data_IF_157605732305
#
_entry.id   IF_157605732305
#
_cell.length_a   1.000
_cell.length_b   1.000
_cell.length_c   1.000
_cell.angle_alpha   90.00
_cell.angle_beta   90.00
_cell.angle_gamma   90.00
#
_symmetry.space_group_name_H-M   'P 1'
#
loop_
_entity.id
_entity.type
_entity.pdbx_description
1 polymer ?
#
# COMPACT_ATOMS: atom_id res chain seq x y z
N UNK A 1 36.06 -5.46 -28.39
CA UNK A 1 35.93 -4.14 -26.98
C UNK A 1 34.92 -3.20 -27.07
N UNK A 2 33.71 -3.09 -26.54
CA UNK A 2 34.10 -3.13 -24.52
C UNK A 2 32.97 -4.09 -24.51
N UNK A 3 32.92 -6.06 -23.90
CA UNK A 3 32.00 -6.27 -23.21
C UNK A 3 32.35 -5.49 -21.34
N UNK A 4 31.42 -5.04 -21.17
CA UNK A 4 31.03 -4.35 -20.44
C UNK A 4 30.73 -5.36 -19.69
N UNK A 5 30.67 -6.15 -18.57
CA UNK A 5 30.52 -6.84 -17.49
C UNK A 5 29.18 -6.14 -17.25
N UNK A 6 28.59 -5.21 -17.41
CA UNK A 6 27.94 -4.41 -16.21
C UNK A 6 27.02 -4.86 -16.13
N UNK A 7 26.36 -5.37 -14.60
CA UNK A 7 25.43 -5.89 -13.81
C UNK A 7 24.12 -4.96 -13.98
N UNK A 8 23.21 -5.12 -14.66
CA UNK A 8 21.98 -4.32 -14.61
C UNK A 8 20.74 -4.70 -13.71
N UNK A 9 20.54 -3.77 -12.57
CA UNK A 9 19.88 -3.64 -11.80
C UNK A 9 18.21 -3.69 -12.14
N UNK A 10 17.32 -4.40 -11.41
CA UNK A 10 15.92 -4.08 -12.05
C UNK A 10 14.95 -4.48 -10.56
N UNK A 11 14.73 -3.62 -10.79
CA UNK A 11 12.94 -4.03 -9.57
C UNK A 11 11.51 -3.73 -10.49
N UNK A 12 11.10 -5.35 -10.02
CA UNK A 12 9.75 -5.66 -11.22
C UNK A 12 9.15 -5.48 -10.23
N UNK A 13 7.62 -4.79 -10.50
CA UNK A 13 6.53 -4.47 -9.76
C UNK A 13 5.47 -5.75 -9.94
N UNK A 14 4.28 -6.39 -9.54
CA UNK A 14 3.24 -6.91 -9.76
C UNK A 14 1.73 -5.87 -9.39
N UNK A 15 0.80 -6.39 -9.73
CA UNK A 15 -0.12 -5.58 -9.90
C UNK A 15 -0.72 -5.53 -8.14
N UNK A 16 -0.66 -6.57 -7.45
CA UNK A 16 -0.77 -6.48 -6.22
C UNK A 16 0.03 -5.93 -4.85
N UNK A 17 0.85 -5.52 -5.69
CA UNK A 17 2.02 -4.85 -4.65
C UNK A 17 1.27 -3.09 -5.06
N UNK A 18 1.15 -2.88 -6.22
CA UNK A 18 0.95 -1.54 -6.83
C UNK A 18 -0.51 -0.85 -6.32
N UNK A 19 -1.46 -2.45 -6.31
CA UNK A 19 -3.04 -1.91 -6.06
C UNK A 19 -3.39 -0.84 -5.03
N UNK A 20 -4.04 -0.11 -5.89
CA UNK A 20 -5.16 1.19 -4.65
C UNK A 20 -6.71 0.73 -4.46
N UNK A 21 -7.27 0.48 -3.18
CA UNK A 21 -8.04 0.38 -2.91
C UNK A 21 -9.23 0.94 -3.12
N UNK A 22 -9.74 1.31 -4.14
CA UNK A 22 -10.83 2.33 -4.08
C UNK A 22 -12.41 2.56 -3.15
N UNK A 23 -11.92 2.60 -1.60
CA UNK A 23 -12.79 1.82 -0.82
C UNK A 23 -13.38 3.02 -0.51
N UNK A 24 -12.50 4.02 0.19
CA UNK A 24 -12.99 5.44 1.20
C UNK A 24 -13.20 7.11 0.54
N UNK A 25 -12.13 6.86 -0.51
CA UNK A 25 -11.69 8.50 -0.91
C UNK A 25 -11.51 8.13 -2.23
N UNK A 26 -12.35 7.34 -3.09
CA UNK A 26 -12.04 6.97 -4.51
C UNK A 26 -11.57 8.09 -5.52
N UNK A 27 -11.15 8.56 -5.96
CA UNK A 27 -10.82 9.29 -7.09
C UNK A 27 -10.79 8.96 -8.30
N UNK A 28 -12.00 9.23 -9.18
CA UNK A 28 -11.52 8.26 -10.29
C UNK A 28 -11.65 9.52 -11.60
N UNK A 29 -11.05 11.05 -11.22
CA UNK A 29 -10.44 11.66 -12.00
C UNK A 29 -9.04 11.73 -12.45
N UNK A 30 -8.36 10.83 -11.47
CA UNK A 30 -6.74 10.94 -11.78
C UNK A 30 -6.29 9.31 -11.57
N UNK A 31 -4.98 9.35 -11.68
CA UNK A 31 -4.34 7.68 -11.65
C UNK A 31 -3.00 7.94 -11.34
N UNK A 32 -2.56 7.12 -10.18
CA UNK A 32 -2.03 6.80 -9.12
C UNK A 32 -1.56 5.31 -8.93
N UNK A 33 -0.56 5.01 -8.58
CA UNK A 33 -0.02 3.70 -7.75
C UNK A 33 -0.36 3.61 -6.17
N UNK A 34 -0.75 2.93 -5.54
CA UNK A 34 -0.16 3.26 -3.85
C UNK A 34 0.99 3.48 -3.62
N UNK A 35 1.04 3.72 -1.94
CA UNK A 35 2.20 4.68 -1.42
C UNK A 35 3.22 3.82 -1.57
N UNK A 36 3.30 2.42 -2.14
CA UNK A 36 3.82 1.64 -2.13
C UNK A 36 5.72 1.43 -3.26
N UNK A 37 4.59 1.97 -4.17
CA UNK A 37 5.53 2.95 -5.47
C UNK A 37 6.77 3.83 -5.07
N UNK A 38 6.22 4.54 -4.33
CA UNK A 38 6.82 5.98 -3.86
C UNK A 38 7.58 5.49 -2.98
N UNK A 39 7.56 4.76 -1.86
CA UNK A 39 7.85 3.97 -0.69
C UNK A 39 9.44 3.30 -1.62
N UNK A 40 9.14 2.91 -2.44
CA UNK A 40 10.23 1.91 -3.46
C UNK A 40 11.30 2.67 -4.00
N UNK A 41 10.44 4.04 -4.83
CA UNK A 41 11.56 4.65 -5.28
C UNK A 41 12.15 5.52 -4.17
N UNK A 42 11.62 5.81 -3.25
CA UNK A 42 12.13 6.95 -2.13
C UNK A 42 13.86 6.02 -1.42
N UNK A 43 13.27 4.66 -1.26
CA UNK A 43 14.74 3.54 -0.37
C UNK A 43 15.63 3.60 -2.32
N UNK A 44 15.06 3.89 -3.12
CA UNK A 44 16.30 4.04 -4.37
C UNK A 44 16.86 5.44 -3.92
N UNK A 45 16.61 6.35 -3.83
CA UNK A 45 17.10 7.40 -3.78
C UNK A 45 17.78 8.05 -2.89
N UNK A 46 17.87 7.10 -1.27
CA UNK A 46 18.39 7.67 -0.34
C UNK A 46 19.25 6.56 -0.29
N UNK A 47 19.26 5.65 -0.80
CA UNK A 47 20.45 5.08 -1.46
C UNK A 47 21.28 5.33 -2.08
N UNK A 48 20.87 6.24 -3.00
CA UNK A 48 21.81 7.08 -4.25
C UNK A 48 22.22 6.20 -5.63
N UNK A 49 21.00 5.02 -5.81
CA UNK A 49 21.46 3.84 -6.75
C UNK A 49 20.75 4.40 -7.64
N UNK A 50 19.66 5.41 -7.68
CA UNK A 50 18.50 5.59 -9.17
C UNK A 50 19.44 5.70 -10.25
N UNK A 51 20.28 5.31 -10.35
CA UNK A 51 21.26 5.79 -12.06
C UNK A 51 21.23 3.89 -12.31
N UNK A 52 21.29 3.28 -11.28
CA UNK A 52 22.15 1.93 -11.50
C UNK A 52 20.65 1.05 -11.87
N UNK A 53 19.74 1.27 -11.22
CA UNK A 53 18.79 0.79 -10.74
C UNK A 53 17.48 0.80 -11.70
N UNK A 54 16.97 0.35 -12.63
CA UNK A 54 15.87 0.38 -13.18
C UNK A 54 14.87 -0.08 -12.62
N UNK A 55 13.75 0.35 -12.49
CA UNK A 55 12.07 0.21 -12.07
C UNK A 55 11.25 0.00 -13.17
N UNK A 56 10.81 -1.48 -13.00
CA UNK A 56 10.04 -1.85 -14.29
C UNK A 56 8.58 -2.52 -14.12
N UNK A 57 7.91 -2.21 -14.95
CA UNK A 57 6.36 -1.90 -14.81
C UNK A 57 5.53 -2.91 -15.99
N UNK A 58 5.21 -4.28 -15.76
CA UNK A 58 4.94 -5.18 -16.91
C UNK A 58 3.69 -4.25 -17.91
N UNK A 59 3.49 -4.64 -18.76
CA UNK A 59 2.43 -4.31 -19.65
C UNK A 59 1.12 -4.46 -18.88
N UNK A 60 0.96 -6.33 -18.35
CA UNK A 60 0.49 -6.96 -18.11
C UNK A 60 -0.46 -6.49 -16.35
N UNK A 61 0.53 -5.67 -15.59
CA UNK A 61 0.09 -4.82 -14.68
C UNK A 61 -0.80 -3.61 -14.33
N UNK A 62 0.06 -2.85 -16.40
CA UNK A 62 -0.68 -1.51 -16.92
C UNK A 62 -2.06 -1.81 -16.74
N UNK A 63 -2.07 -3.18 -17.79
CA UNK A 63 -3.54 -3.36 -18.35
C UNK A 63 -4.34 -4.01 -17.56
N UNK A 64 -4.13 -4.99 -16.12
CA UNK A 64 -4.80 -4.85 -15.08
C UNK A 64 -5.81 -3.84 -14.21
N UNK A 65 -4.53 -2.80 -13.84
CA UNK A 65 -4.91 -2.00 -13.41
C UNK A 65 -5.64 -0.76 -14.38
N UNK A 66 -5.39 -0.88 -15.22
CA UNK A 66 -6.49 0.31 -16.10
C UNK A 66 -8.31 -0.33 -16.09
N UNK A 67 -7.79 -1.88 -16.07
CA UNK A 67 -9.32 -2.68 -15.86
C UNK A 67 -10.35 -2.56 -15.03
N UNK A 68 -9.12 -2.54 -13.48
CA UNK A 68 -9.54 -2.84 -12.34
C UNK A 68 -10.13 -1.40 -11.84
N UNK A 69 -9.62 -0.16 -12.25
CA UNK A 69 -10.40 1.30 -11.89
C UNK A 69 -11.29 0.99 -12.95
N UNK A 70 -11.79 0.71 -13.95
CA UNK A 70 -12.96 0.97 -14.94
C UNK A 70 -14.14 0.04 -14.22
N UNK A 71 -13.93 -0.86 -13.72
CA UNK A 71 -14.79 -2.06 -12.95
C UNK A 71 -15.20 -1.45 -11.44
N UNK A 72 -14.37 -1.08 -10.94
CA UNK A 72 -14.55 -0.06 -9.55
C UNK A 72 -15.57 0.88 -10.03
N UNK A 73 -14.94 1.85 -10.69
CA UNK A 73 -15.98 3.23 -11.91
C UNK A 73 -17.18 2.59 -11.73
N UNK A 74 -17.84 1.76 -12.66
CA UNK A 74 -18.99 1.64 -13.22
C UNK A 74 -19.38 0.66 -12.03
N UNK A 75 -19.32 -0.13 -11.08
CA UNK A 75 -19.73 -0.94 -9.94
C UNK A 75 -20.31 0.10 -9.03
N UNK A 76 -19.29 1.72 -8.48
CA UNK A 76 -19.74 2.50 -7.67
C UNK A 76 -20.80 2.86 -8.57
N UNK A 77 -20.75 3.58 -9.49
CA UNK A 77 -21.88 4.73 -10.39
C UNK A 77 -23.00 4.13 -10.46
N UNK A 78 -23.61 2.19 -10.94
CA UNK A 78 -24.42 1.95 -10.92
C UNK A 78 -25.20 1.55 -9.34
N UNK A 79 -24.55 1.64 -8.01
CA UNK A 79 -24.43 1.82 -6.83
C UNK A 79 -25.06 3.24 -6.54
N UNK A 80 -24.83 4.41 -6.66
CA UNK A 80 -25.04 5.42 -6.58
C UNK A 80 -26.37 5.78 -7.06
N UNK A 81 -26.26 5.61 -8.75
CA UNK A 81 -28.12 5.51 -9.47
C UNK A 81 -28.64 4.71 -9.05
N UNK A 82 -28.67 3.56 -8.56
CA UNK A 82 -29.85 2.85 -7.94
C UNK A 82 -30.13 3.39 -6.66
N UNK A 83 -29.40 4.00 -5.63
CA UNK A 83 -29.59 4.94 -4.54
C UNK A 83 -30.25 6.00 -4.84
N UNK A 84 -29.57 7.14 -5.78
CA UNK A 84 -30.60 7.92 -5.86
C UNK A 84 -31.62 8.40 -6.22
N UNK A 85 -31.88 7.19 -7.49
CA UNK A 85 -33.29 6.87 -7.82
C UNK A 85 -34.69 6.30 -7.22
N UNK A 86 -34.25 5.74 -5.90
CA UNK A 86 -35.20 5.61 -4.95
C UNK A 86 -35.14 6.78 -3.69
N UNK A 87 -34.97 7.74 -3.56
CA UNK A 87 -34.86 9.11 -3.00
C UNK A 87 -35.33 10.03 -3.90
N UNK A 88 -36.78 10.38 -3.34
CA UNK A 88 -37.25 11.93 -3.78
C UNK A 88 -37.35 12.76 -2.85
N UNK A 89 -36.65 14.27 -3.14
CA UNK A 89 -36.58 15.25 -2.33
C UNK A 89 -37.14 16.53 -3.09
N UNK A 90 -38.62 17.10 -2.43
CA UNK A 90 -39.29 18.30 -2.78
C UNK A 90 -38.13 19.38 -3.03
N UNK A 91 -37.00 19.22 -2.75
CA UNK A 91 -36.22 20.99 -2.62
C UNK A 91 -35.20 20.57 -3.26
N UNK A 92 -35.05 19.16 -3.93
CA UNK A 92 -33.65 18.84 -4.57
C UNK A 92 -34.24 18.61 -5.91
N UNK A 93 -34.20 18.40 -7.18
CA UNK A 93 -33.91 17.85 -8.22
C UNK A 93 -32.51 17.44 -8.60
N UNK A 94 -32.27 16.12 -8.96
CA UNK A 94 -30.91 15.21 -8.99
C UNK A 94 -31.14 15.37 -10.91
N UNK A 95 -29.82 16.06 -11.42
CA UNK A 95 -28.76 15.84 -12.95
C UNK A 95 -27.86 15.21 -13.09
N UNK A 96 -27.86 13.74 -14.33
CA UNK A 96 -26.87 13.73 -14.54
C UNK A 96 -25.86 14.13 -15.00
N UNK A 97 -24.22 14.72 -15.25
CA UNK A 97 -23.76 15.26 -15.81
C UNK A 97 -23.67 14.29 -17.65
N UNK A 98 -23.50 14.96 -18.74
CA UNK A 98 -22.91 14.29 -20.01
C UNK A 98 -22.60 13.18 -20.12
N UNK A 99 -22.80 12.47 -20.94
CA UNK A 99 -21.60 10.70 -20.76
C UNK A 99 -20.87 10.93 -21.09
N UNK A 100 -19.58 10.68 -20.56
CA UNK A 100 -18.46 10.53 -20.50
C UNK A 100 -17.99 8.89 -21.41
N UNK A 101 -16.96 8.82 -21.75
CA UNK A 101 -15.95 7.05 -21.96
C UNK A 101 -14.89 7.82 -21.65
N UNK A 102 -15.44 6.88 -20.10
CA UNK A 102 -14.63 6.55 -19.00
C UNK A 102 -13.13 5.82 -18.91
N UNK A 103 -13.81 4.39 -20.40
CA UNK A 103 -12.59 3.70 -20.52
C UNK A 103 -11.40 4.79 -21.26
N UNK A 104 -12.15 5.97 -21.88
CA UNK A 104 -11.03 6.38 -22.52
C UNK A 104 -10.52 7.42 -22.13
N UNK A 105 -10.83 8.20 -21.09
CA UNK A 105 -10.84 9.20 -20.29
C UNK A 105 -9.24 8.41 -19.54
N UNK A 106 -9.68 7.39 -18.83
CA UNK A 106 -8.94 7.34 -17.71
C UNK A 106 -7.34 6.70 -18.23
N UNK A 107 -7.87 6.13 -19.72
CA UNK A 107 -6.46 5.56 -20.27
C UNK A 107 -5.60 6.77 -20.96
N UNK A 108 -6.13 7.72 -21.08
CA UNK A 108 -5.34 9.22 -20.91
C UNK A 108 -4.68 9.61 -19.57
N UNK A 109 -5.23 9.82 -19.17
CA UNK A 109 -4.54 10.06 -17.59
C UNK A 109 -3.50 8.89 -16.84
N UNK A 110 -3.61 7.42 -17.15
CA UNK A 110 -2.91 6.37 -17.10
C UNK A 110 -1.80 7.09 -18.12
N UNK A 111 -1.69 7.45 -19.21
CA UNK A 111 -0.57 7.46 -20.14
C UNK A 111 -0.06 9.08 -19.56
N UNK A 112 -0.82 9.74 -18.91
CA UNK A 112 -0.04 11.18 -18.72
C UNK A 112 1.08 10.51 -17.22
N UNK A 113 0.46 9.72 -16.73
CA UNK A 113 0.84 9.24 -14.94
C UNK A 113 2.70 8.77 -15.46
N UNK A 114 2.19 7.62 -16.71
CA UNK A 114 3.30 6.86 -17.08
C UNK A 114 4.16 7.95 -17.53
N UNK A 115 4.07 8.98 -18.15
CA UNK A 115 4.95 10.43 -19.02
C UNK A 115 5.69 10.77 -17.45
N UNK A 116 4.55 10.99 -16.29
CA UNK A 116 4.99 12.06 -15.11
C UNK A 116 6.60 10.86 -14.54
N UNK A 117 6.35 9.74 -13.85
CA UNK A 117 7.16 8.96 -13.66
C UNK A 117 8.27 8.48 -14.64
N UNK A 118 8.39 8.57 -15.46
CA UNK A 118 9.30 8.53 -16.82
C UNK A 118 10.55 10.43 -16.33
N UNK A 119 9.74 10.87 -16.23
CA UNK A 119 10.49 12.18 -16.01
C UNK A 119 11.73 12.45 -14.83
N UNK A 120 11.26 11.37 -13.85
CA UNK A 120 11.83 11.73 -12.42
C UNK A 120 13.74 11.09 -12.48
N UNK A 121 14.18 11.07 -11.70
CA UNK A 121 15.30 10.68 -11.35
C UNK A 121 15.76 9.19 -11.57
N UNK A 122 14.73 8.46 -11.54
CA UNK A 122 14.84 6.91 -11.69
C UNK A 122 14.34 6.67 -13.09
N UNK A 123 14.67 5.74 -13.47
CA UNK A 123 14.40 5.03 -14.48
C UNK A 123 13.50 4.50 -15.00
N UNK A 124 12.41 4.60 -14.90
CA UNK A 124 11.03 3.85 -15.25
C UNK A 124 10.99 3.14 -16.65
N UNK A 125 11.36 1.93 -16.97
CA UNK A 125 10.37 1.45 -18.06
C UNK A 125 9.28 0.11 -17.97
N UNK A 126 8.78 0.19 -19.12
CA UNK A 126 7.57 -1.24 -19.27
C UNK A 126 8.07 -2.22 -19.88
N UNK A 127 8.00 -3.25 -19.13
CA UNK A 127 8.13 -4.59 -19.30
C UNK A 127 6.82 -5.05 -20.89
N UNK A 128 7.19 -5.33 -22.08
CA UNK A 128 6.11 -5.63 -22.89
C UNK A 128 5.77 -7.28 -22.38
N UNK A 129 4.30 -7.30 -22.83
CA UNK A 129 3.32 -8.67 -22.63
C UNK A 129 4.53 -9.76 -23.64
N UNK A 130 4.63 -10.76 -22.97
CA UNK A 130 5.27 -11.90 -23.83
C UNK A 130 5.10 -11.82 -25.33
N UNK A 131 6.26 -12.41 -26.06
CA UNK A 131 5.83 -12.40 -27.46
C UNK A 131 5.70 -13.60 -27.76
N UNK A 132 4.95 -13.91 -29.11
CA UNK A 132 4.41 -15.01 -29.69
C UNK A 132 5.52 -16.72 -29.59
N UNK A 133 6.63 -15.78 -29.24
CA UNK A 133 7.84 -17.22 -29.20
C UNK A 133 7.16 -17.63 -27.82
N UNK A 134 6.15 -17.38 -26.83
CA UNK A 134 6.18 -17.44 -25.37
C UNK A 134 5.14 -18.42 -25.74
N UNK A 135 3.75 -18.07 -26.67
CA UNK A 135 2.86 -18.58 -26.29
C UNK A 135 2.73 -20.25 -26.39
N UNK A 136 3.67 -20.91 -27.03
CA UNK A 136 3.93 -22.40 -26.95
C UNK A 136 3.69 -22.48 -25.02
N UNK A 137 4.71 -21.94 -24.64
CA UNK A 137 4.95 -22.03 -22.83
C UNK A 137 3.84 -21.88 -22.13
N UNK A 138 3.08 -20.71 -22.20
CA UNK A 138 2.00 -20.47 -22.19
C UNK A 138 0.93 -21.68 -21.89
N UNK A 139 0.60 -22.53 -23.51
CA UNK A 139 -0.35 -23.57 -23.49
C UNK A 139 -0.09 -24.71 -23.17
N UNK A 140 1.45 -25.21 -22.50
CA UNK A 140 1.86 -25.91 -21.91
C UNK A 140 1.83 -25.71 -20.59
N UNK A 141 1.78 -24.46 -19.72
CA UNK A 141 2.08 -24.19 -18.86
C UNK A 141 0.14 -23.94 -17.75
N UNK A 142 -0.64 -23.84 -19.14
CA UNK A 142 -2.04 -24.23 -18.63
C UNK A 142 -2.67 -25.58 -18.74
N UNK A 143 -2.52 -26.01 -19.36
CA UNK A 143 -2.72 -27.91 -19.95
C UNK A 143 -2.23 -28.73 -18.67
N UNK A 144 -0.54 -28.30 -18.29
CA UNK A 144 -0.15 -29.15 -17.00
C UNK A 144 0.07 -28.40 -15.98
N UNK A 145 -1.09 -27.54 -16.13
CA UNK A 145 -1.30 -27.11 -14.68
C UNK A 145 0.17 -26.18 -13.59
N UNK A 146 0.84 -25.71 -14.48
CA UNK A 146 1.92 -25.54 -14.17
C UNK A 146 2.35 -24.15 -12.89
N UNK A 147 2.95 -24.26 -12.47
CA UNK A 147 3.19 -22.18 -11.91
C UNK A 147 3.07 -21.54 -13.07
N UNK A 148 2.61 -20.39 -12.29
CA UNK A 148 1.95 -19.73 -11.48
C UNK A 148 0.37 -19.94 -11.77
N UNK A 149 -0.22 -21.51 -12.42
CA UNK A 149 -1.35 -21.72 -12.55
C UNK A 149 -1.76 -22.66 -11.22
N UNK A 150 -2.70 -22.06 -10.82
CA UNK A 150 -3.49 -22.80 -9.36
C UNK A 150 -4.36 -23.66 -9.43
N UNK A 151 -3.35 -24.98 -9.76
CA UNK A 151 -4.77 -26.23 -9.44
C UNK A 151 -3.76 -27.56 -9.57
N UNK A 152 -3.81 -28.78 -8.43
CA UNK A 152 -3.71 -30.09 -8.77
C UNK A 152 -5.29 -30.13 -8.80
N UNK A 153 -6.29 -29.75 -7.65
CA UNK A 153 -7.45 -30.04 -7.53
C UNK A 153 -8.31 -29.24 -7.77
N UNK A 154 -8.25 -28.18 -8.17
CA UNK A 154 -9.34 -27.23 -8.87
C UNK A 154 -9.74 -27.18 -10.43
N UNK A 155 -11.06 -26.50 -10.46
CA UNK A 155 -11.56 -26.71 -11.78
C UNK A 155 -11.16 -25.13 -12.48
N UNK A 156 -10.59 -24.45 -12.15
CA UNK A 156 -9.95 -22.95 -12.51
C UNK A 156 -8.77 -22.64 -12.95
N UNK A 157 -8.86 -22.15 -14.30
CA UNK A 157 -8.17 -21.70 -14.89
C UNK A 157 -7.11 -20.47 -14.42
N UNK A 158 -7.30 -20.02 -12.65
CA UNK A 158 -6.56 -18.94 -12.12
C UNK A 158 -5.07 -19.15 -11.97
N UNK A 159 -4.53 -18.21 -12.52
CA UNK A 159 -2.79 -18.11 -12.98
C UNK A 159 -2.55 -17.69 -14.21
N UNK A 160 -3.89 -17.40 -14.86
CA UNK A 160 -3.61 -17.23 -16.25
C UNK A 160 -2.59 -15.58 -16.73
N UNK A 161 -3.16 -14.76 -16.09
CA UNK A 161 -2.48 -13.06 -16.01
C UNK A 161 -0.86 -13.84 -15.17
N UNK A 162 -1.12 -14.20 -13.99
CA UNK A 162 0.52 -14.47 -13.45
C UNK A 162 1.59 -15.04 -14.58
N UNK A 163 0.86 -16.27 -15.28
CA UNK A 163 1.77 -17.03 -16.19
C UNK A 163 1.80 -15.87 -17.06
N UNK A 164 0.93 -14.73 -17.90
CA UNK A 164 1.97 -13.87 -18.92
C UNK A 164 2.65 -13.38 -17.94
N UNK A 165 2.29 -12.89 -16.97
CA UNK A 165 3.56 -11.46 -16.37
C UNK A 165 4.43 -12.80 -16.34
N UNK A 166 4.93 -13.78 -15.54
CA UNK A 166 6.13 -14.47 -15.76
C UNK A 166 6.70 -15.07 -16.71
N UNK A 167 6.02 -15.10 -18.11
CA UNK A 167 6.60 -15.51 -19.41
C UNK A 167 7.42 -14.19 -20.04
N UNK A 168 6.88 -12.78 -19.49
CA UNK A 168 7.31 -11.64 -20.00
C UNK A 168 8.33 -11.65 -19.02
N UNK A 169 8.76 -11.48 -17.72
CA UNK A 169 10.10 -11.52 -17.09
C UNK A 169 10.69 -12.25 -17.40
N UNK A 170 10.47 -14.00 -17.88
CA UNK A 170 11.47 -14.55 -18.37
C UNK A 170 12.10 -13.86 -19.89
N UNK A 171 11.36 -13.78 -20.78
CA UNK A 171 11.73 -13.35 -22.17
C UNK A 171 12.77 -11.92 -21.87
N UNK A 172 12.28 -11.44 -21.04
CA UNK A 172 13.13 -9.47 -20.61
C UNK A 172 14.13 -10.37 -20.33
N UNK A 173 14.45 -11.58 -19.32
CA UNK A 173 15.34 -11.65 -18.39
C UNK A 173 16.34 -12.45 -19.53
N UNK A 174 15.75 -13.09 -20.73
CA UNK A 174 16.51 -13.88 -21.96
C UNK A 174 17.09 -12.76 -22.80
N UNK A 175 16.70 -11.88 -22.77
CA UNK A 175 17.40 -10.79 -23.93
C UNK A 175 18.03 -9.63 -23.27
N UNK A 176 18.76 -9.79 -22.42
CA UNK A 176 19.26 -9.24 -21.28
C UNK A 176 20.19 -10.22 -20.31
N UNK A 177 21.56 -9.87 -20.68
CA UNK A 177 22.52 -10.54 -19.65
C UNK A 177 23.07 -9.77 -18.12
N UNK A 178 23.35 -10.64 -17.63
CA UNK A 178 23.77 -10.65 -16.02
C UNK A 178 22.55 -9.21 -15.17
N UNK A 179 21.64 -9.99 -15.37
CA UNK A 179 20.53 -9.32 -14.93
C UNK A 179 20.27 -9.79 -13.23
N UNK A 180 20.56 -8.41 -12.53
CA UNK A 180 20.04 -8.89 -10.88
C UNK A 180 18.27 -8.27 -10.83
N UNK A 181 17.69 -9.15 -10.40
CA UNK A 181 16.07 -8.74 -10.79
C UNK A 181 15.70 -8.78 -8.93
N UNK A 182 14.78 -7.87 -8.52
CA UNK A 182 14.22 -8.06 -7.44
C UNK A 182 12.46 -8.04 -7.68
N UNK A 183 11.34 -9.18 -7.43
CA UNK A 183 10.53 -9.15 -8.31
C UNK A 183 9.42 -8.86 -6.88
N UNK A 184 8.78 -7.69 -7.00
CA UNK A 184 8.00 -7.51 -5.70
C UNK A 184 6.69 -8.08 -5.96
N UNK A 185 6.43 -9.04 -5.40
CA UNK A 185 4.96 -9.63 -5.56
C UNK A 185 4.41 -10.60 -4.42
N UNK A 186 2.88 -9.57 -3.61
CA UNK A 186 2.84 -10.53 -2.65
C UNK A 186 2.00 -11.66 -2.93
N UNK A 187 1.49 -12.10 -4.32
CA UNK A 187 0.79 -13.46 -4.60
C UNK A 187 1.87 -14.73 -3.85
N UNK A 188 1.63 -15.73 -3.45
CA UNK A 188 2.38 -16.70 -3.22
C UNK A 188 2.43 -17.84 -4.28
N UNK A 189 1.47 -17.68 -5.42
CA UNK A 189 1.40 -18.55 -6.68
C UNK A 189 3.06 -18.07 -6.92
N UNK A 190 4.19 -16.93 -6.50
CA UNK A 190 5.43 -17.09 -6.98
C UNK A 190 5.97 -17.72 -5.77
N UNK A 191 7.24 -18.54 -6.41
CA UNK A 191 8.03 -19.19 -5.56
C UNK A 191 9.09 -19.77 -5.85
N UNK A 192 9.70 -21.13 -5.15
CA UNK A 192 10.80 -21.59 -5.03
C UNK A 192 10.35 -22.64 -6.42
N UNK A 193 9.59 -22.97 -7.23
CA UNK A 193 9.73 -23.89 -8.63
C UNK A 193 9.77 -22.91 -9.45
N UNK A 194 9.36 -21.68 -9.64
CA UNK A 194 9.38 -20.26 -10.69
C UNK A 194 11.15 -19.71 -10.13
N UNK A 195 11.73 -19.75 -8.97
CA UNK A 195 13.00 -19.45 -8.81
C UNK A 195 14.01 -21.16 -9.73
N UNK A 196 13.52 -21.84 -9.18
CA UNK A 196 14.40 -22.67 -10.01
C UNK A 196 14.28 -22.87 -11.28
N UNK A 197 13.21 -22.45 -11.92
CA UNK A 197 12.92 -22.52 -13.23
C UNK A 197 14.23 -20.98 -14.05
N UNK A 198 13.83 -20.26 -13.20
CA UNK A 198 14.55 -18.72 -13.52
C UNK A 198 16.18 -19.53 -13.72
N UNK A 199 16.17 -19.97 -12.82
CA UNK A 199 18.02 -20.15 -12.88
C UNK A 199 18.55 -21.21 -13.77
N UNK A 200 17.45 -22.62 -14.15
CA UNK A 200 17.43 -22.90 -14.96
C UNK A 200 17.82 -22.68 -16.40
N UNK A 201 17.06 -21.75 -16.89
CA UNK A 201 16.76 -20.74 -18.06
C UNK A 201 17.44 -19.55 -18.41
N UNK A 202 17.98 -19.07 -17.11
CA UNK A 202 18.34 -17.57 -17.71
C UNK A 202 19.91 -17.51 -16.55
N UNK A 203 20.72 -18.06 -17.96
CA UNK A 203 22.34 -17.88 -17.74
C UNK A 203 22.37 -16.52 -16.83
N UNK A 204 23.73 -16.17 -15.82
CA UNK A 204 24.37 -14.86 -15.95
C UNK A 204 23.22 -14.51 -14.78
N UNK A 205 21.94 -14.38 -14.60
CA UNK A 205 21.35 -13.58 -14.12
C UNK A 205 21.03 -14.17 -12.32
N UNK A 206 20.14 -13.45 -11.70
CA UNK A 206 19.60 -13.70 -10.61
C UNK A 206 17.76 -12.98 -10.36
N UNK A 207 17.22 -13.98 -9.76
CA UNK A 207 15.86 -13.65 -9.44
C UNK A 207 15.54 -13.56 -7.55
N UNK A 208 14.80 -12.36 -7.25
CA UNK A 208 14.51 -12.01 -5.85
C UNK A 208 13.32 -12.04 -5.83
N UNK A 209 12.33 -12.75 -5.25
CA UNK A 209 11.06 -12.73 -5.08
C UNK A 209 10.57 -12.07 -3.35
N UNK A 210 10.32 -10.53 -3.64
CA UNK A 210 10.14 -9.96 -2.37
C UNK A 210 8.74 -9.84 -2.20
N UNK A 211 7.69 -10.14 -0.99
CA UNK A 211 6.30 -10.17 -0.33
C UNK A 211 5.88 -8.81 -0.12
N UNK A 212 7.24 -7.80 0.99
CA UNK A 212 6.83 -6.68 1.71
C UNK A 212 7.73 -5.85 1.03
N UNK A 213 7.65 -4.30 1.29
CA UNK A 213 8.55 -3.20 1.40
C UNK A 213 9.79 -3.28 2.14
N UNK A 214 10.03 -4.25 3.64
CA UNK A 214 11.21 -4.73 4.21
C UNK A 214 11.96 -5.43 3.50
N UNK A 215 11.51 -6.17 3.13
CA UNK A 215 12.10 -7.61 2.06
C UNK A 215 12.78 -6.61 0.48
N UNK A 216 11.87 -5.55 0.47
CA UNK A 216 12.17 -5.08 -1.31
C UNK A 216 13.50 -4.28 -0.55
N UNK A 217 13.61 -3.36 0.80
CA UNK A 217 14.44 -2.79 1.28
C UNK A 217 15.80 -3.70 1.81
N UNK A 218 16.05 -4.70 2.02
CA UNK A 218 16.88 -5.77 2.44
C UNK A 218 17.72 -6.04 1.00
N UNK A 219 16.95 -5.90 0.33
CA UNK A 219 17.56 -6.42 -1.36
C UNK A 219 18.08 -5.44 -1.78
N UNK A 220 17.63 -3.75 -1.91
CA UNK A 220 17.87 -2.54 -1.95
C UNK A 220 19.59 -2.12 -1.69
N UNK A 221 19.44 -3.35 -0.02
CA UNK A 221 20.75 -1.94 0.47
C UNK A 221 21.87 -3.51 0.46
N UNK A 222 21.57 -4.51 0.00
CA UNK A 222 22.64 -5.49 -0.60
C UNK A 222 23.16 -4.68 -1.92
N UNK A 223 21.78 -4.58 -2.70
CA UNK A 223 22.59 -4.06 -3.92
C UNK A 223 23.31 -2.74 -4.08
N UNK A 224 22.92 -1.58 -3.11
CA UNK A 224 23.72 -0.72 -2.60
C UNK A 224 25.44 -1.01 -2.64
N UNK A 225 25.43 -2.13 -1.74
CA UNK A 225 26.44 -2.34 -0.91
C UNK A 225 27.42 -2.97 -1.97
N UNK A 226 26.85 -3.85 -3.10
CA UNK A 226 27.30 -4.37 -3.78
C UNK A 226 28.01 -2.98 -5.34
N UNK A 227 27.69 -2.50 -5.22
CA UNK A 227 26.98 -0.86 -6.61
C UNK A 227 28.73 0.22 -6.17
N UNK A 228 28.70 0.56 -4.81
CA UNK A 228 29.63 0.87 -4.24
C UNK A 228 29.16 1.35 -2.45
N UNK A 229 30.59 0.27 -1.98
CA UNK A 229 30.70 -0.12 -0.62
C UNK A 229 30.86 0.91 0.02
N UNK A 230 31.60 2.06 -0.38
CA UNK A 230 32.00 3.32 0.17
C UNK A 230 31.35 4.60 0.43
N UNK A 231 30.47 4.60 -0.76
CA UNK A 231 29.29 5.51 -0.61
C UNK A 231 28.11 4.81 0.22
N UNK A 232 27.58 3.60 -0.11
CA UNK A 232 26.50 3.09 1.10
C UNK A 232 26.35 3.89 2.01
N UNK A 233 25.14 4.49 2.00
CA UNK A 233 24.62 4.82 3.64
C UNK A 233 23.25 3.70 3.57
N UNK A 234 22.72 3.29 4.97
CA UNK A 234 21.62 2.31 4.89
C UNK A 234 20.60 3.25 4.79
N UNK A 235 19.35 2.56 4.32
CA UNK A 235 18.14 3.09 4.56
C UNK A 235 17.75 3.68 5.86
N UNK A 236 17.90 5.36 6.73
CA UNK A 236 17.34 5.19 7.59
C UNK A 236 15.87 4.84 7.94
N UNK A 237 15.83 3.90 9.34
CA UNK A 237 14.54 3.63 9.93
C UNK A 237 13.85 4.97 9.68
N UNK A 238 13.25 4.99 8.87
CA UNK A 238 12.25 6.26 9.23
C UNK A 238 11.02 5.69 9.79
N UNK A 239 10.60 5.13 11.11
CA UNK A 239 9.41 5.03 11.54
C UNK A 239 8.63 6.08 11.20
N UNK A 240 7.57 6.92 10.07
CA UNK A 240 6.98 7.25 10.01
C UNK A 240 6.16 7.48 10.92
N UNK A 241 5.64 6.83 12.22
CA UNK A 241 4.78 7.02 13.29
C UNK A 241 6.01 7.18 14.32
N UNK A 242 7.27 7.12 14.42
CA UNK A 242 8.01 7.40 15.59
C UNK A 242 7.57 8.69 16.67
N UNK A 243 7.75 9.43 15.97
CA UNK A 243 7.28 10.83 16.16
C UNK A 243 5.78 10.62 16.92
N UNK A 244 4.67 10.11 16.33
CA UNK A 244 3.28 10.16 17.14
C UNK A 244 3.51 9.07 18.34
N UNK A 245 3.93 7.69 17.97
CA UNK A 245 4.14 7.06 18.82
C UNK A 245 5.44 6.97 19.98
N UNK A 246 5.79 7.88 20.50
CA UNK A 246 6.47 8.83 21.27
C UNK A 246 6.06 9.81 21.89
N UNK A 247 5.10 10.72 21.25
CA UNK A 247 3.77 11.53 21.78
C UNK A 247 2.68 10.81 22.26
N UNK A 248 2.66 9.41 21.76
CA UNK A 248 1.12 8.91 22.56
C UNK A 248 1.78 8.53 23.61
N UNK A 249 3.10 8.08 24.17
CA UNK A 249 3.74 7.58 25.44
C UNK A 249 3.96 8.68 26.47
N UNK A 250 3.85 10.32 25.77
CA UNK A 250 3.75 10.96 26.54
C UNK A 250 3.13 11.55 27.34
N UNK A 251 3.46 12.61 28.40
CA UNK A 251 2.41 12.58 29.70
C UNK A 251 1.30 14.19 28.73
N UNK A 252 1.70 14.23 27.96
CA UNK A 252 0.90 15.89 27.01
C UNK A 252 -0.25 14.52 26.43
N UNK A 253 -0.14 13.52 25.40
CA UNK A 253 -1.37 13.01 25.00
C UNK A 253 -2.10 12.37 26.19
N UNK A 254 -1.69 11.70 27.21
CA UNK A 254 -2.38 11.16 28.16
C UNK A 254 -3.31 12.90 29.23
N UNK A 255 -2.50 13.88 29.14
CA UNK A 255 -3.26 15.00 29.57
C UNK A 255 -4.30 15.19 28.92
N UNK A 256 -4.47 15.35 27.54
CA UNK A 256 -5.35 15.84 26.40
C UNK A 256 -6.32 14.38 26.96
N UNK A 257 -6.00 13.46 26.75
CA UNK A 257 -7.29 12.41 27.14
C UNK A 257 -8.16 12.65 28.39
N UNK A 258 -7.31 13.26 29.32
CA UNK A 258 -8.11 13.63 30.51
C UNK A 258 -8.95 14.50 30.57
N UNK A 259 -8.28 15.33 30.29
CA UNK A 259 -8.75 17.51 30.12
C UNK A 259 -10.08 17.72 29.34
N UNK A 260 -9.54 17.01 28.10
CA UNK A 260 -10.34 17.34 26.82
C UNK A 260 -11.71 17.27 27.28
N UNK A 261 -12.46 16.10 28.34
CA UNK A 261 -13.69 15.60 28.76
C UNK A 261 -14.26 14.95 27.28
N UNK A 262 -14.16 14.29 26.69
CA UNK A 262 -14.21 13.14 25.62
C UNK A 262 -15.38 11.95 25.81
N UNK A 263 -15.97 12.11 27.30
CA UNK A 263 -16.88 11.05 27.73
C UNK A 263 -15.99 10.11 27.71
N UNK A 264 -14.87 9.82 27.93
CA UNK A 264 -14.05 8.71 28.42
C UNK A 264 -13.44 8.34 29.83
N UNK A 265 -13.41 9.25 30.04
CA UNK A 265 -13.26 9.72 31.99
C UNK A 265 -14.35 9.66 32.81
N UNK A 266 -15.00 8.73 33.92
CA UNK A 266 -15.62 9.28 34.81
C UNK A 266 -15.56 10.04 35.43
N UNK A 267 -16.32 11.11 35.89
CA UNK A 267 -15.56 12.62 36.57
C UNK A 267 -17.29 12.67 37.55
N UNK A 268 -16.80 11.35 38.33
CA UNK A 268 -18.57 11.58 39.59
C UNK A 268 -17.41 12.34 40.66
N UNK A 269 -18.84 12.43 41.63
CA UNK A 269 -17.95 13.18 43.13
C UNK A 269 -16.98 12.27 44.21
N UNK A 270 -17.33 11.24 43.66
CA UNK A 270 -16.16 10.23 44.46
C UNK A 270 -14.69 10.41 43.95
N UNK A 271 -14.55 10.97 43.05
CA UNK A 271 -13.27 10.75 42.69
C UNK A 271 -12.91 11.63 42.66
N UNK A 272 -11.23 11.78 43.83
CA UNK A 272 -10.75 12.11 43.82
C UNK A 272 -8.84 12.92 42.61
N UNK A 273 -9.02 11.79 42.03
CA UNK A 273 -7.99 12.00 40.68
C UNK A 273 -8.17 10.82 40.15
N UNK A 274 -7.74 10.81 38.78
CA UNK A 274 -8.08 10.15 37.76
C UNK A 274 -6.41 9.85 36.71
N UNK A 275 -5.95 8.95 36.71
CA UNK A 275 -4.47 8.74 35.98
C UNK A 275 -5.28 7.66 34.64
N UNK A 276 -4.15 8.24 33.73
CA UNK A 276 -4.70 7.07 32.32
C UNK A 276 -3.43 6.27 31.78
N UNK A 277 -3.22 5.22 31.42
CA UNK A 277 -2.47 4.54 30.95
C UNK A 277 -2.48 3.67 29.44
N UNK A 278 -1.62 4.59 28.73
CA UNK A 278 -1.43 3.73 27.23
C UNK A 278 -1.53 1.92 27.25
N UNK A 279 -1.94 1.38 26.98
CA UNK A 279 -1.79 -0.51 27.30
C UNK A 279 -1.00 -1.03 26.14
N UNK A 280 -1.94 -0.90 24.98
CA UNK A 280 -1.50 -1.17 23.02
C UNK A 280 -1.97 -0.22 22.72
N UNK A 281 -1.19 0.14 21.08
CA UNK A 281 -1.92 0.58 20.18
C UNK A 281 -1.73 -0.57 19.15
N UNK A 282 -3.09 -0.47 18.52
CA UNK A 282 -3.67 -1.68 17.76
C UNK A 282 -3.76 -0.91 16.49
N UNK A 283 -3.83 0.40 16.01
CA UNK A 283 -3.98 0.64 14.71
C UNK A 283 -3.76 2.16 14.74
N UNK A 284 -2.56 2.63 13.50
CA UNK A 284 -2.13 3.98 12.92
C UNK A 284 -2.65 4.24 11.66
N UNK A 285 -3.70 5.03 11.21
CA UNK A 285 -3.84 5.13 10.23
C UNK A 285 -3.79 6.93 10.01
N UNK A 286 -2.62 7.26 8.89
CA UNK A 286 -2.41 8.54 8.68
C UNK A 286 -4.10 8.60 6.82
N UNK A 287 -4.66 9.87 7.21
CA UNK A 287 -5.80 9.94 6.63
C UNK A 287 -6.03 11.22 5.32
N UNK A 288 -4.82 11.92 5.81
CA UNK A 288 -4.32 12.99 4.92
C UNK A 288 -2.91 13.66 5.33
N UNK A 289 -2.30 14.27 4.20
CA UNK A 289 -0.97 14.70 4.55
C UNK A 289 -1.11 16.13 3.90
N UNK A 290 -1.86 17.36 4.15
CA UNK A 290 -1.23 18.77 3.50
C UNK A 290 -0.18 19.46 3.77
N UNK A 291 -0.19 20.33 3.21
CA UNK A 291 1.75 20.60 3.36
C UNK A 291 1.92 21.46 4.48
N UNK A 292 0.98 21.92 5.43
CA UNK A 292 0.64 22.35 6.65
C UNK A 292 -0.18 21.39 7.74
N UNK A 293 -0.51 20.15 7.43
CA UNK A 293 -1.05 19.46 8.53
C UNK A 293 -1.70 17.94 8.18
N UNK A 294 -1.01 17.07 9.49
CA UNK A 294 -0.88 15.27 8.88
C UNK A 294 -2.00 15.17 9.82
N UNK A 295 -3.28 14.61 9.90
CA UNK A 295 -4.59 13.69 10.19
C UNK A 295 -4.54 12.50 10.09
N UNK A 296 -4.39 12.03 11.98
CA UNK A 296 -3.68 10.61 11.88
C UNK A 296 -5.48 10.01 12.52
N UNK A 297 -5.89 8.93 12.11
CA UNK A 297 -7.09 7.90 12.95
C UNK A 297 -6.14 6.77 13.57
N UNK A 298 -6.28 6.66 15.19
CA UNK A 298 -4.85 5.66 15.67
C UNK A 298 -6.38 5.18 16.95
N UNK A 299 -6.08 3.51 16.77
CA UNK A 299 -7.02 2.61 18.23
C UNK A 299 -5.51 2.24 18.72
N UNK A 300 -6.30 2.29 20.20
CA UNK A 300 -5.80 2.10 21.44
C UNK A 300 -6.58 1.52 22.49
N UNK A 301 -5.75 0.68 23.30
CA UNK A 301 -6.38 0.66 24.37
C UNK A 301 -5.91 0.79 25.48
N UNK A 302 -6.57 1.99 26.78
CA UNK A 302 -6.26 2.87 27.40
C UNK A 302 -6.66 2.47 28.56
N UNK A 303 -6.14 2.44 29.77
CA UNK A 303 -6.52 2.25 31.20
C UNK A 303 -6.77 3.51 31.90
N UNK A 304 -7.77 3.49 32.59
CA UNK A 304 -8.04 4.36 33.88
C UNK A 304 -7.94 3.86 35.26
N UNK A 305 -7.21 4.86 35.98
CA UNK A 305 -7.27 4.41 37.37
C UNK A 305 -8.26 5.68 37.74
N UNK A 306 -9.08 5.19 38.93
CA UNK A 306 -9.33 6.23 39.64
C UNK A 306 -9.49 5.82 40.80
N UNK A 307 -8.75 6.99 41.88
CA UNK A 307 -8.79 7.33 43.17
C UNK A 307 -9.85 7.51 44.07
N UNK A 308 -10.65 6.98 44.56
CA UNK A 308 -11.97 7.38 45.60
C UNK A 308 -11.18 8.27 46.79
N UNK A 309 -12.21 9.06 47.37
CA UNK A 309 -12.38 9.87 48.65
C UNK A 309 -11.76 8.97 49.68
N UNK A 310 -11.75 7.88 49.45
CA UNK A 310 -12.30 7.04 51.05
C UNK A 310 -10.77 6.06 51.02
N UNK A 311 -10.21 6.55 49.67
CA UNK A 311 -8.69 6.09 49.71
C UNK A 311 -8.97 4.51 49.00
N UNK A 312 -9.96 4.57 48.46
CA UNK A 312 -10.10 3.01 47.33
C UNK A 312 -9.67 3.39 46.10
N UNK A 313 -9.24 2.25 45.48
CA UNK A 313 -9.00 2.25 43.72
C UNK A 313 -9.77 1.25 42.94
N UNK A 314 -10.37 2.16 41.68
CA UNK A 314 -10.68 1.25 40.91
C UNK A 314 -10.41 1.72 39.78
N UNK A 315 -10.38 0.61 38.41
CA UNK A 315 -9.75 0.66 37.19
C UNK A 315 -10.69 0.03 36.19
N UNK A 316 -10.58 0.98 34.88
CA UNK A 316 -11.02 0.38 33.81
C UNK A 316 -10.11 0.56 32.62
N UNK A 317 -10.70 -0.59 31.68
CA UNK A 317 -9.92 -0.30 30.67
C UNK A 317 -10.75 -0.76 29.29
N UNK A 318 -10.43 0.15 28.50
CA UNK A 318 -11.67 0.80 27.20
C UNK A 318 -10.99 0.37 25.67
N UNK A 319 -11.32 0.30 24.39
CA UNK A 319 -11.10 0.26 23.42
C UNK A 319 -11.19 1.50 22.84
N UNK A 320 -10.09 2.91 22.38
CA UNK A 320 -10.87 4.15 22.14
C UNK A 320 -10.14 3.98 20.55
N UNK A 321 -11.10 4.95 19.49
CA UNK A 321 -10.85 5.22 18.20
C UNK A 321 -9.96 6.58 18.60
N UNK A 322 -9.00 7.47 17.85
CA UNK A 322 -8.67 8.72 18.45
C UNK A 322 -8.47 9.39 17.48
N UNK A 323 -9.13 10.79 16.90
CA UNK A 323 -8.63 11.24 15.67
C UNK A 323 -7.49 12.41 16.45
N UNK A 324 -6.27 12.36 15.70
CA UNK A 324 -5.30 12.86 16.34
C UNK A 324 -4.73 14.03 14.85
N UNK A 325 -4.55 15.38 15.31
CA UNK A 325 -3.95 16.22 14.21
C UNK A 325 -2.63 16.42 14.19
N UNK A 326 -1.68 16.69 13.65
CA UNK A 326 -0.54 17.60 14.02
C UNK A 326 -0.30 18.51 13.19
N UNK A 327 0.04 19.57 13.51
CA UNK A 327 0.12 21.22 13.19
C UNK A 327 1.16 21.84 13.73
N UNK A 328 2.57 22.68 12.74
CA UNK A 328 3.50 23.27 13.51
C UNK A 328 4.30 21.95 14.48
N UNK A 329 4.50 21.26 14.37
CA UNK A 329 5.14 19.90 15.01
C UNK A 329 4.63 19.66 16.51
N UNK A 330 3.04 20.03 16.98
CA UNK A 330 2.55 19.78 17.99
C UNK A 330 1.27 18.92 17.58
N UNK A 331 1.21 18.04 17.95
CA UNK A 331 0.16 17.15 17.78
C UNK A 331 -0.82 17.33 19.29
N UNK A 332 -2.53 17.19 18.86
CA UNK A 332 -3.48 17.23 19.17
C UNK A 332 -4.65 16.61 18.97
N UNK A 333 -5.49 16.38 20.23
CA UNK A 333 -6.55 14.95 20.21
C UNK A 333 -7.65 16.48 19.79
N UNK A 334 -7.85 15.50 18.39
CA UNK A 334 -9.48 16.54 17.97
C UNK A 334 -10.75 15.87 18.44
N UNK A 335 -10.77 14.38 18.70
CA UNK A 335 -11.90 13.47 18.98
C UNK A 335 -11.49 11.95 19.52
N UNK A 336 -12.44 11.50 20.37
CA UNK A 336 -12.27 10.18 21.11
C UNK A 336 -13.13 9.69 21.51
N UNK A 337 -13.27 8.34 21.32
CA UNK A 337 -15.26 7.75 21.88
C UNK A 337 -14.43 6.24 21.60
N UNK A 338 -15.30 5.56 22.53
CA UNK A 338 -15.82 4.12 23.01
C UNK A 338 -15.54 3.16 21.41
N UNK A 339 -14.72 2.14 21.47
CA UNK A 339 -15.11 1.40 20.09
C UNK A 339 -16.14 0.26 20.45
N UNK A 340 -16.10 0.15 22.10
CA UNK A 340 -17.19 -0.89 22.14
C UNK A 340 -18.55 -1.03 22.43
N UNK A 341 -19.22 0.28 22.06
CA UNK A 341 -20.12 1.08 22.13
C UNK A 341 -21.31 0.60 20.57
N UNK A 342 -21.30 -0.71 20.39
CA UNK A 342 -22.41 -1.18 18.86
C UNK A 342 -23.19 0.06 19.13
N UNK A 343 -23.38 0.51 18.00
CA UNK A 343 -24.48 1.08 16.97
C UNK A 343 -25.89 0.83 17.36
N UNK A 344 -26.40 1.11 18.87
CA UNK A 344 -27.65 0.91 19.31
C UNK A 344 -28.37 2.21 18.58
N UNK A 345 -28.82 2.03 17.47
CA UNK A 345 -29.40 3.16 16.51
C UNK A 345 -30.98 2.92 17.94
N UNK A 346 -31.07 4.18 18.03
CA UNK A 346 -32.08 4.61 18.91
C UNK A 346 -32.93 5.11 18.19
N UNK A 347 -33.37 3.79 17.42
CA UNK A 347 -35.44 3.86 16.89
C UNK A 347 -36.20 4.80 17.55
N UNK A 348 -36.32 6.26 17.46
CA UNK A 348 -38.00 6.46 17.91
C UNK A 348 -39.11 6.67 16.97
#
# INVERSE_FOLDING_TARGET
MSSSNEIMYCLIFDTNALFQAYEKKADFTTFSFNSTFENVIDMINQLDIYNQVTVAIPSVVWSEMEKQIIEKHNELLSTYKSTISKKRFPEYSIQENPDIDYPEYIKNKIAEYKKEISVGMNKVIEIPIASSNRFESIINRAFGKLPPFEGKDKKSDKGFKDALLWESILEFSLTHCNLKIIYYSKDNAFGESLLKEFAENVSNSSLFICKNESEVKVQLEAWAKEIDKYSYQPIEEFDENQEILDWLKSGDFLAQIIDRNFDLVEKGRLITSTTAHLISIDNIESLSSNENAIEYYIEVALQFIYELKDGGKTKDTINVGINVKMLDDAYSVEDAYRMDEDEIESES
#
